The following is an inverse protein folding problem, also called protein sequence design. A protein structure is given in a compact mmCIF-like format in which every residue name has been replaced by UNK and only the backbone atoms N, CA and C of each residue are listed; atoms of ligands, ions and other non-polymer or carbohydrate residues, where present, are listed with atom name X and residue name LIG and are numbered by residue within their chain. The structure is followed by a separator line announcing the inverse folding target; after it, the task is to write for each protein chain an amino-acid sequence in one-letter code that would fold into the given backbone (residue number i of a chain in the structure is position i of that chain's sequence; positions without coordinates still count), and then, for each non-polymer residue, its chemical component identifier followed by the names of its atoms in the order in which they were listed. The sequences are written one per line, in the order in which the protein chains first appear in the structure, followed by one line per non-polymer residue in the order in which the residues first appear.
data_IF_080701533772
#
_entry.id   IF_080701533772
#
_cell.length_a   1.000
_cell.length_b   1.000
_cell.length_c   1.000
_cell.angle_alpha   90.00
_cell.angle_beta   90.00
_cell.angle_gamma   90.00
#
_symmetry.space_group_name_H-M   'P 1'
#
loop_
_entity.id
_entity.type
_entity.pdbx_description
1 polymer ?
#
# COMPACT_ATOMS: atom_id res chain seq x y z
N UNK A 1 -5.00 33.33 54.48
CA UNK A 1 -3.87 33.06 54.94
C UNK A 1 -2.93 31.64 54.46
N UNK A 2 -2.40 31.70 53.74
CA UNK A 2 -1.65 30.07 53.34
C UNK A 2 -0.14 30.29 53.65
N UNK A 3 -0.03 29.65 54.54
CA UNK A 3 1.10 29.22 55.62
C UNK A 3 2.29 28.23 54.55
N UNK A 4 3.38 29.30 54.54
CA UNK A 4 4.30 28.53 53.82
C UNK A 4 4.94 27.26 54.44
N UNK A 5 5.02 26.32 53.39
CA UNK A 5 5.67 25.35 53.43
C UNK A 5 7.19 25.41 54.56
N UNK A 6 7.18 24.81 55.72
CA UNK A 6 8.57 24.86 56.24
C UNK A 6 9.79 23.56 55.49
N UNK A 7 11.06 24.54 55.33
CA UNK A 7 11.83 23.81 54.57
C UNK A 7 12.55 21.97 54.90
N UNK A 8 11.44 21.87 55.77
CA UNK A 8 11.60 19.82 56.38
C UNK A 8 10.30 19.67 55.58
N UNK A 9 9.17 20.12 55.10
CA UNK A 9 8.37 19.46 54.32
C UNK A 9 8.60 19.90 53.37
N UNK A 10 9.38 20.90 52.47
CA UNK A 10 9.74 21.00 51.31
C UNK A 10 10.69 19.96 50.70
N UNK A 11 11.90 19.09 51.49
CA UNK A 11 12.33 18.25 51.49
C UNK A 11 12.07 17.51 51.33
N UNK A 12 10.75 16.88 52.59
CA UNK A 12 10.37 15.22 52.25
C UNK A 12 9.12 15.09 50.54
N UNK A 13 8.81 16.48 50.17
CA UNK A 13 8.19 16.53 48.94
C UNK A 13 9.07 16.62 47.90
N UNK A 14 9.83 17.16 47.96
CA UNK A 14 11.39 16.86 46.61
C UNK A 14 11.79 15.48 46.82
N UNK A 15 11.87 14.80 48.25
CA UNK A 15 12.29 13.62 47.92
C UNK A 15 11.25 12.42 47.61
N UNK A 16 9.74 12.97 47.80
CA UNK A 16 8.94 11.82 47.59
C UNK A 16 9.05 12.17 45.72
N UNK A 17 8.68 13.12 45.35
CA UNK A 17 8.67 13.47 44.01
C UNK A 17 9.68 12.67 43.42
N UNK A 18 10.90 12.92 43.53
CA UNK A 18 12.04 12.43 43.02
C UNK A 18 11.82 10.84 43.49
N UNK A 19 11.41 10.07 44.11
CA UNK A 19 10.81 8.87 44.22
C UNK A 19 10.07 7.84 43.34
N UNK A 20 8.61 8.97 42.87
CA UNK A 20 7.71 8.82 42.53
C UNK A 20 8.25 8.93 40.58
N UNK A 21 8.76 9.74 40.32
CA UNK A 21 9.79 9.83 39.20
C UNK A 21 10.79 9.03 38.91
N UNK A 22 11.33 8.40 40.07
CA UNK A 22 11.98 7.16 39.69
C UNK A 22 11.15 5.64 39.46
N UNK A 23 9.98 5.91 40.28
CA UNK A 23 9.46 4.77 40.46
C UNK A 23 8.59 4.30 38.75
N UNK A 24 8.11 5.74 38.46
CA UNK A 24 7.51 5.79 36.65
C UNK A 24 8.58 5.26 35.62
N UNK A 25 9.91 6.14 35.87
CA UNK A 25 10.80 5.68 34.81
C UNK A 25 11.61 4.41 35.24
N UNK A 26 11.06 3.42 35.88
CA UNK A 26 11.75 1.67 36.23
C UNK A 26 10.61 1.07 35.18
N UNK A 27 9.13 1.61 35.56
CA UNK A 27 7.86 1.06 35.34
C UNK A 27 7.74 1.28 34.00
N UNK A 28 7.96 2.36 33.12
CA UNK A 28 8.18 2.83 31.78
C UNK A 28 9.28 2.19 31.22
N UNK A 29 10.30 1.88 31.69
CA UNK A 29 11.41 0.89 31.11
C UNK A 29 10.73 -0.77 31.18
N UNK A 30 10.40 -1.11 31.81
CA UNK A 30 9.72 -2.39 32.08
C UNK A 30 8.74 -2.62 31.35
N UNK A 31 7.81 -1.55 31.14
CA UNK A 31 6.82 -1.44 30.18
C UNK A 31 7.42 -1.70 28.62
N UNK A 32 8.67 -0.77 28.43
CA UNK A 32 9.36 -1.19 26.86
C UNK A 32 9.90 -2.05 26.44
N UNK A 33 10.59 -2.74 27.91
CA UNK A 33 11.51 -3.75 27.62
C UNK A 33 10.30 -5.16 27.24
N UNK A 34 9.33 -5.28 28.01
CA UNK A 34 7.72 -5.81 27.67
C UNK A 34 7.68 -5.65 26.40
N UNK A 35 6.90 -4.48 25.72
CA UNK A 35 6.86 -4.09 24.41
C UNK A 35 7.59 -5.03 23.63
N UNK A 36 9.21 -4.84 23.98
CA UNK A 36 10.41 -4.94 22.56
C UNK A 36 10.76 -6.57 22.79
N UNK A 37 10.13 -7.55 23.72
CA UNK A 37 10.29 -8.42 23.74
C UNK A 37 9.33 -9.77 23.09
N UNK A 38 7.93 -9.44 23.33
CA UNK A 38 6.41 -9.72 23.59
C UNK A 38 5.48 -9.79 22.03
N UNK A 39 5.91 -8.31 21.28
CA UNK A 39 5.11 -7.89 20.41
C UNK A 39 6.16 -7.78 18.82
N UNK A 40 6.56 -9.39 18.68
CA UNK A 40 7.21 -9.63 17.46
C UNK A 40 6.56 -10.18 16.93
N UNK A 41 6.68 -10.24 15.48
CA UNK A 41 5.67 -10.86 13.99
C UNK A 41 6.22 -12.27 14.06
N UNK A 42 5.20 -13.10 14.72
CA UNK A 42 5.67 -14.52 14.54
C UNK A 42 4.05 -14.73 13.55
N UNK A 43 3.42 -14.35 13.45
CA UNK A 43 2.20 -14.40 12.74
C UNK A 43 1.79 -13.58 11.52
N UNK A 44 1.87 -13.70 10.21
CA UNK A 44 1.36 -12.70 9.20
C UNK A 44 -0.21 -13.31 8.38
N UNK A 45 -1.31 -12.23 8.32
CA UNK A 45 -2.22 -13.26 7.93
C UNK A 45 -2.04 -11.97 6.66
N UNK A 46 -2.20 -12.74 5.52
CA UNK A 46 -2.94 -12.00 3.86
C UNK A 46 -4.31 -12.17 3.62
N UNK A 47 -4.80 -11.02 3.50
CA UNK A 47 -6.23 -10.76 2.62
C UNK A 47 -6.12 -10.09 1.70
N UNK A 48 -7.41 -10.04 1.14
CA UNK A 48 -7.56 -9.31 0.31
C UNK A 48 -6.91 -9.55 -1.54
N UNK A 49 -6.12 -10.02 -1.87
CA UNK A 49 -5.80 -10.89 -3.36
C UNK A 49 -6.44 -12.19 -3.34
N UNK A 50 -6.30 -12.20 -4.53
CA UNK A 50 -6.78 -13.55 -5.42
C UNK A 50 -5.74 -13.95 -6.70
N UNK A 51 -4.83 -12.78 -6.80
CA UNK A 51 -4.03 -13.58 -8.01
C UNK A 51 -2.64 -13.85 -7.26
N UNK A 52 -2.08 -13.30 -6.13
CA UNK A 52 -0.90 -13.57 -5.54
C UNK A 52 -1.52 -14.85 -4.04
N UNK A 53 -0.25 -15.35 -4.18
CA UNK A 53 -0.19 -16.49 -3.20
C UNK A 53 0.37 -15.67 -2.01
N UNK A 54 -0.21 -16.38 -0.79
CA UNK A 54 -0.08 -15.04 0.54
C UNK A 54 1.62 -15.49 0.68
N UNK A 55 1.93 -16.65 0.46
CA UNK A 55 3.27 -16.42 0.39
C UNK A 55 4.40 -15.85 -0.13
N UNK A 56 3.88 -15.86 -1.42
CA UNK A 56 4.46 -14.46 -2.41
C UNK A 56 4.34 -13.18 -1.76
N UNK A 57 3.54 -13.16 -0.77
CA UNK A 57 3.35 -11.42 -0.26
C UNK A 57 4.45 -11.43 0.64
N UNK A 58 4.31 -12.52 1.80
CA UNK A 58 5.36 -12.52 2.57
C UNK A 58 6.63 -12.06 2.25
N UNK A 59 7.35 -12.96 1.57
CA UNK A 59 8.51 -12.92 0.70
C UNK A 59 8.69 -11.70 -0.12
N UNK A 60 7.43 -11.28 -0.41
CA UNK A 60 7.87 -9.47 -0.62
C UNK A 60 8.07 -8.46 0.09
N UNK A 61 7.48 -8.73 1.18
CA UNK A 61 7.16 -8.03 2.41
C UNK A 61 8.47 -8.13 3.17
N UNK A 62 9.13 -8.86 2.78
CA UNK A 62 11.08 -8.93 3.68
C UNK A 62 10.59 -8.78 4.95
N UNK A 63 9.70 -9.30 5.72
CA UNK A 63 9.80 -8.63 7.06
C UNK A 63 11.02 -9.95 8.00
N UNK A 64 11.46 -9.42 8.49
CA UNK A 64 12.53 -10.40 9.41
C UNK A 64 12.04 -10.89 10.47
N UNK A 65 12.31 -12.23 10.25
CA UNK A 65 11.78 -13.23 11.51
C UNK A 65 12.21 -12.47 12.87
N UNK A 66 10.84 -12.20 14.07
CA UNK A 66 11.28 -11.78 14.74
C UNK A 66 11.36 -10.25 15.22
N UNK A 67 11.13 -9.73 14.01
CA UNK A 67 11.16 -8.22 13.77
C UNK A 67 10.01 -7.49 14.74
N UNK A 68 9.67 -6.26 15.70
CA UNK A 68 8.94 -6.37 16.48
C UNK A 68 7.93 -5.37 15.80
N UNK A 69 6.66 -5.75 15.51
CA UNK A 69 5.85 -5.06 14.94
C UNK A 69 5.81 -3.51 14.56
N UNK A 70 5.69 -2.87 15.99
CA UNK A 70 5.88 -1.47 15.85
C UNK A 70 6.85 -0.95 14.93
N UNK A 71 7.82 -1.39 15.00
CA UNK A 71 9.20 -1.41 14.17
C UNK A 71 8.70 -1.30 12.45
N UNK A 72 7.63 -1.74 12.10
CA UNK A 72 7.58 -2.20 10.86
C UNK A 72 6.91 -1.31 10.04
N UNK A 73 7.18 -0.37 9.17
CA UNK A 73 6.45 0.84 8.64
C UNK A 73 5.58 0.41 7.52
N UNK A 74 4.82 0.93 7.59
CA UNK A 74 3.68 0.59 6.41
C UNK A 74 4.25 1.32 5.52
N UNK A 75 4.83 2.43 5.27
CA UNK A 75 5.28 2.96 3.94
C UNK A 75 6.61 2.24 3.01
N UNK A 76 7.68 1.41 4.26
CA UNK A 76 8.37 0.80 3.44
C UNK A 76 7.70 -0.12 2.75
N UNK A 77 6.71 -1.26 3.48
CA UNK A 77 6.45 -2.35 3.43
C UNK A 77 5.58 -2.18 2.11
N UNK A 78 4.83 -1.15 1.86
CA UNK A 78 4.13 -0.77 0.82
C UNK A 78 4.78 -0.62 -0.70
N UNK A 79 5.69 -0.01 -0.57
CA UNK A 79 6.50 0.24 -1.51
C UNK A 79 7.36 -0.97 -2.08
N UNK A 80 7.42 -1.78 -1.46
CA UNK A 80 8.25 -3.24 -1.71
C UNK A 80 7.25 -4.07 -2.25
N UNK A 81 6.26 -4.43 -1.39
CA UNK A 81 4.91 -5.21 -2.36
C UNK A 81 4.69 -5.07 -3.62
N UNK A 82 4.44 -3.46 -3.74
CA UNK A 82 3.87 -2.93 -4.80
C UNK A 82 5.01 -3.11 -5.89
N UNK A 83 6.46 -2.73 -5.62
CA UNK A 83 6.95 -2.96 -6.58
C UNK A 83 7.31 -4.51 -7.23
N UNK A 84 7.28 -5.44 -6.32
CA UNK A 84 7.31 -6.68 -6.96
C UNK A 84 6.10 -7.54 -7.14
N UNK A 85 4.85 -7.02 -6.50
CA UNK A 85 3.57 -7.64 -7.13
C UNK A 85 2.51 -5.92 -7.91
N UNK A 86 2.81 -6.40 -8.94
CA UNK A 86 2.01 -4.68 -9.82
C UNK A 86 0.84 -4.81 -9.67
N UNK A 87 0.03 -5.99 -9.58
CA UNK A 87 -1.26 -5.23 -9.29
C UNK A 87 -1.84 -5.10 -8.48
N UNK A 88 -1.11 -4.96 -7.26
CA UNK A 88 -1.08 -4.51 -5.75
C UNK A 88 -1.48 -3.17 -6.26
N UNK A 89 -2.51 -2.51 -5.72
CA UNK A 89 -2.80 -0.81 -5.77
C UNK A 89 -1.72 -0.40 -4.46
N UNK A 90 -2.12 -0.92 -3.13
CA UNK A 90 -1.93 -0.55 -1.77
C UNK A 90 -1.99 -1.87 -0.70
N UNK A 91 -1.51 -1.57 0.00
CA UNK A 91 -1.02 -2.32 1.30
C UNK A 91 -1.65 -1.65 2.53
N UNK A 92 -2.70 -1.88 3.24
CA UNK A 92 -2.97 -1.60 4.65
C UNK A 92 -2.60 -2.51 5.55
N UNK A 93 -1.38 -1.91 6.75
CA UNK A 93 -1.25 -3.30 7.81
C UNK A 93 -2.04 -2.91 9.02
N UNK A 94 -2.38 -4.10 9.04
CA UNK A 94 -3.67 -3.78 10.78
C UNK A 94 -2.15 -4.82 11.79
N UNK A 95 -2.22 -3.95 13.09
CA UNK A 95 -1.06 -4.75 13.76
C UNK A 95 -2.36 -5.25 15.15
N UNK A 96 -2.54 -6.30 15.28
CA UNK A 96 -3.21 -7.24 16.30
C UNK A 96 -2.37 -7.82 17.26
N UNK A 97 -2.46 -7.42 18.15
CA UNK A 97 -1.23 -7.78 19.16
C UNK A 97 -1.91 -8.86 19.87
N UNK A 98 -0.83 -10.10 20.50
CA UNK A 98 0.82 -9.46 21.20
C UNK A 98 1.31 -9.75 19.27
N UNK A 99 1.81 -10.42 18.79
CA UNK A 99 2.54 -10.51 17.28
C UNK A 99 2.22 -11.16 16.02
N UNK A 100 0.62 -10.61 15.96
CA UNK A 100 -0.01 -11.01 14.33
C UNK A 100 0.06 -9.53 13.65
N UNK A 101 0.40 -9.83 12.46
CA UNK A 101 0.56 -8.75 11.45
C UNK A 101 -0.61 -9.19 10.30
N UNK A 102 -1.65 -8.23 9.70
CA UNK A 102 -2.85 -8.33 9.06
C UNK A 102 -2.16 -7.61 7.70
N UNK A 103 -2.18 -7.76 6.90
CA UNK A 103 -1.84 -7.80 5.60
C UNK A 103 -2.85 -7.25 4.67
N UNK A 104 -3.96 -6.22 4.78
CA UNK A 104 -4.53 -5.70 4.11
C UNK A 104 -4.85 -5.53 2.51
N UNK A 105 -4.42 -6.07 1.61
CA UNK A 105 -3.93 -6.35 -0.20
C UNK A 105 -5.26 -5.25 -0.78
N UNK A 106 -4.90 -4.20 -1.31
CA UNK A 106 -5.77 -3.68 -2.29
C UNK A 106 -5.22 -4.18 -3.56
N UNK A 107 -6.49 -4.47 -4.68
CA UNK A 107 -5.56 -5.14 -6.19
C UNK A 107 -6.32 -3.92 -7.06
N UNK A 108 -5.85 -3.72 -8.12
CA UNK A 108 -6.52 -2.46 -8.90
C UNK A 108 -8.01 -3.22 -9.55
N UNK A 109 -9.04 -2.09 -9.05
CA UNK A 109 -10.00 -2.97 -10.02
C UNK A 109 -10.37 -2.68 -11.35
N UNK A 110 -9.41 -1.93 -11.61
CA UNK A 110 -9.59 -1.32 -13.42
C UNK A 110 -8.28 -1.64 -14.11
N UNK A 111 -8.33 -2.37 -15.13
CA UNK A 111 -7.12 -2.93 -15.85
C UNK A 111 -7.48 -2.42 -17.76
N UNK A 112 -6.57 -1.60 -18.03
CA UNK A 112 -6.41 -1.21 -19.16
C UNK A 112 -5.71 -2.24 -20.08
N UNK A 113 -5.70 -2.19 -21.06
CA UNK A 113 -4.69 -3.57 -22.26
C UNK A 113 -4.49 -2.76 -23.19
N UNK A 114 -3.14 -2.36 -23.90
CA UNK A 114 -3.13 -1.79 -25.00
C UNK A 114 -1.95 -2.83 -25.81
N UNK A 115 -2.44 -3.16 -27.21
CA UNK A 115 -1.89 -4.18 -27.81
C UNK A 115 -0.50 -3.08 -28.77
N UNK A 116 0.42 -3.50 -28.37
CA UNK A 116 1.76 -2.82 -28.91
C UNK A 116 1.99 -3.56 -30.61
N UNK A 117 2.75 -2.50 -30.86
CA UNK A 117 3.27 -2.74 -32.48
C UNK A 117 3.79 -4.70 -32.92
N UNK A 118 4.59 -5.38 -32.02
CA UNK A 118 4.54 -5.84 -31.67
C UNK A 118 3.76 -7.38 -31.14
N UNK A 119 2.34 -7.24 -31.55
CA UNK A 119 1.63 -7.92 -31.28
C UNK A 119 1.51 -8.12 -29.43
N UNK A 120 2.50 -7.36 -28.67
CA UNK A 120 2.79 -7.41 -27.13
C UNK A 120 1.40 -6.97 -26.51
N UNK A 121 0.66 -7.75 -25.59
CA UNK A 121 -0.18 -6.86 -24.64
C UNK A 121 0.47 -6.20 -23.79
N UNK A 122 0.26 -5.32 -23.36
CA UNK A 122 0.79 -4.56 -21.82
C UNK A 122 -0.53 -3.95 -21.51
N UNK A 123 -0.92 -4.54 -19.81
CA UNK A 123 -2.07 -4.14 -18.78
C UNK A 123 -1.37 -3.37 -17.94
N UNK A 124 -2.29 -2.05 -17.78
CA UNK A 124 -2.08 -0.88 -17.05
C UNK A 124 -3.36 -1.16 -16.12
N UNK A 125 -2.76 -0.31 -15.27
CA UNK A 125 -4.02 0.63 -13.91
C UNK A 125 -4.49 2.10 -14.62
N UNK A 126 -5.63 2.20 -14.14
CA UNK A 126 -6.43 3.67 -14.37
C UNK A 126 -5.29 4.60 -13.69
N UNK A 127 -4.28 4.38 -13.20
CA UNK A 127 -3.49 5.75 -12.56
C UNK A 127 -2.21 5.59 -13.67
N UNK A 128 -1.84 4.99 -14.46
CA UNK A 128 -1.25 4.47 -15.47
C UNK A 128 0.14 3.63 -15.16
N UNK A 129 0.29 2.86 -14.09
CA UNK A 129 1.18 1.95 -14.08
C UNK A 129 1.33 0.64 -14.41
N UNK A 130 2.31 0.69 -15.36
CA UNK A 130 2.51 -0.89 -15.98
C UNK A 130 2.63 -2.07 -14.92
N UNK A 131 1.44 -2.93 -15.17
CA UNK A 131 1.29 -4.03 -14.62
C UNK A 131 2.18 -5.38 -14.91
N UNK A 132 1.63 -5.87 -16.45
CA UNK A 132 2.37 -6.95 -16.92
C UNK A 132 2.50 -6.67 -18.51
N UNK A 133 3.61 -7.66 -19.31
CA UNK A 133 3.27 -7.97 -20.56
C UNK A 133 2.99 -9.11 -20.72
N UNK A 134 1.78 -9.16 -21.43
CA UNK A 134 1.69 -10.46 -21.73
C UNK A 134 1.30 -11.48 -23.46
N UNK A 135 1.35 -11.97 -23.40
CA UNK A 135 1.01 -12.42 -24.98
C UNK A 135 -0.09 -12.65 -25.42
N UNK A 136 -1.24 -12.61 -24.26
CA UNK A 136 -2.71 -12.59 -24.66
C UNK A 136 -3.56 -11.86 -24.00
N UNK A 137 -4.70 -10.82 -24.27
CA UNK A 137 -5.64 -10.05 -23.83
C UNK A 137 -6.35 -11.08 -22.58
N UNK A 138 -5.49 -10.31 -21.29
CA UNK A 138 -6.78 -10.84 -20.26
C UNK A 138 -7.97 -10.63 -20.05
N UNK A 139 -8.84 -11.73 -19.48
CA UNK A 139 -10.33 -11.67 -19.51
C UNK A 139 -10.40 -10.16 -18.60
N UNK A 140 -11.56 -9.94 -18.71
CA UNK A 140 -12.28 -8.24 -17.92
C UNK A 140 -11.16 -7.34 -17.97
N UNK A 141 -10.46 -6.99 -18.99
CA UNK A 141 -9.76 -5.92 -19.18
C UNK A 141 -10.66 -4.98 -20.53
N UNK A 142 -10.64 -3.59 -19.93
CA UNK A 142 -10.80 -2.92 -21.30
C UNK A 142 -9.77 -2.23 -22.16
N UNK A 143 -10.03 -2.41 -23.43
CA UNK A 143 -8.56 -2.53 -24.50
C UNK A 143 -8.48 -1.04 -24.91
N UNK A 144 -7.76 -0.50 -24.80
CA UNK A 144 -7.27 0.69 -25.29
C UNK A 144 -6.66 0.75 -26.76
N UNK A 145 -6.77 1.12 -27.63
CA UNK A 145 -6.48 1.24 -28.99
C UNK A 145 -5.42 3.15 -29.45
N UNK A 146 -4.91 3.16 -30.22
CA UNK A 146 -4.22 4.13 -30.65
C UNK A 146 -3.05 4.72 -29.11
N UNK A 147 -2.16 3.64 -29.00
CA UNK A 147 -1.53 3.50 -27.93
C UNK A 147 -0.40 2.60 -27.79
N UNK A 148 1.03 2.51 -27.83
CA UNK A 148 2.06 1.52 -27.48
C UNK A 148 2.78 2.17 -26.51
N UNK A 149 2.60 1.06 -25.42
CA UNK A 149 3.09 0.73 -24.09
C UNK A 149 4.69 0.08 -24.25
N UNK A 150 5.06 -1.11 -25.01
CA UNK A 150 5.97 -2.12 -25.40
C UNK A 150 6.99 -1.93 -24.79
N UNK A 151 7.39 -0.42 -25.13
CA UNK A 151 9.01 -0.15 -24.00
C UNK A 151 9.08 -0.42 -22.73
N UNK A 152 7.78 -0.14 -21.87
CA UNK A 152 7.96 -0.02 -20.59
C UNK A 152 7.92 -1.22 -19.93
N UNK A 153 8.44 -0.97 -18.54
CA UNK A 153 8.64 -2.68 -17.99
C UNK A 153 7.06 -2.70 -16.69
N UNK A 154 6.99 -3.85 -16.49
CA UNK A 154 5.89 -4.31 -15.36
C UNK A 154 6.67 -3.71 -13.82
N UNK A 155 5.87 -2.67 -13.49
CA UNK A 155 6.10 -1.76 -11.87
C UNK A 155 6.37 -0.82 -12.17
N UNK A 156 6.78 -0.03 -13.94
CA UNK A 156 7.12 1.40 -13.98
C UNK A 156 6.01 2.44 -14.26
N UNK A 157 5.88 3.99 -13.93
CA UNK A 157 4.92 4.21 -14.07
C UNK A 157 5.03 5.09 -15.41
N UNK A 158 3.68 5.41 -15.96
CA UNK A 158 4.09 6.01 -17.73
C UNK A 158 4.48 7.55 -17.22
N UNK A 159 4.19 8.62 -17.94
CA UNK A 159 4.65 9.77 -17.83
C UNK A 159 3.59 10.18 -17.77
N UNK A 160 3.14 11.42 -16.83
CA UNK A 160 2.35 12.33 -16.54
C UNK A 160 0.71 12.97 -17.55
N UNK A 161 1.67 13.03 -18.89
CA UNK A 161 0.69 13.26 -20.14
C UNK A 161 -0.18 12.09 -20.17
N UNK A 162 0.28 10.83 -20.51
CA UNK A 162 -0.29 9.78 -20.23
C UNK A 162 -1.52 9.43 -19.01
N UNK A 163 -0.38 9.64 -17.91
CA UNK A 163 -1.56 9.63 -16.94
C UNK A 163 -2.95 10.24 -16.96
N UNK A 164 -2.21 11.60 -17.38
CA UNK A 164 -4.03 12.68 -17.39
C UNK A 164 -4.79 11.90 -18.86
N UNK A 165 -3.72 11.49 -19.74
CA UNK A 165 -4.95 10.58 -20.78
C UNK A 165 -5.72 9.61 -20.24
N UNK A 166 -5.13 8.80 -19.45
CA UNK A 166 -6.09 7.70 -18.94
C UNK A 166 -6.68 7.88 -17.58
N UNK A 167 -6.27 9.10 -16.72
CA UNK A 167 -7.72 9.21 -16.03
C UNK A 167 -8.81 10.19 -16.92
N UNK A 168 -8.85 10.43 -17.52
CA UNK A 168 -9.48 10.92 -18.90
C UNK A 168 -10.80 9.64 -19.59
N UNK A 169 -9.92 8.51 -19.78
CA UNK A 169 -10.22 7.27 -19.96
C UNK A 169 -11.28 6.54 -19.44
N UNK A 170 -10.42 6.57 -17.76
CA UNK A 170 -11.41 6.39 -17.11
C UNK A 170 -12.58 7.04 -16.27
N UNK A 171 -12.69 8.58 -16.42
CA UNK A 171 -14.19 8.68 -16.76
C UNK A 171 -15.03 8.65 -16.98
N UNK A 172 -14.59 8.59 -18.57
CA UNK A 172 -15.52 7.81 -19.84
C UNK A 172 -16.03 6.48 -19.30
N UNK A 173 -15.08 5.68 -18.90
CA UNK A 173 -15.69 4.14 -18.94
C UNK A 173 -16.06 4.21 -17.61
N UNK A 174 -16.03 4.93 -16.29
CA UNK A 174 -17.18 5.07 -15.26
C UNK A 174 -18.58 5.88 -15.85
N UNK A 175 -18.60 6.60 -16.49
CA UNK A 175 -19.61 7.17 -17.03
C UNK A 175 -20.37 6.30 -17.66
N UNK A 176 -19.95 5.36 -19.05
CA UNK A 176 -20.72 4.08 -20.14
C UNK A 176 -20.82 3.33 -18.69
N UNK A 177 -20.31 2.75 -17.11
CA UNK A 177 -20.71 1.45 -16.50
C UNK A 177 -21.86 2.24 -15.82
N UNK A 178 -22.45 3.67 -14.99
CA UNK A 178 -22.82 4.08 -14.83
C UNK A 178 -24.35 4.22 -15.48
N UNK A 179 -23.96 4.24 -16.92
CA UNK A 179 -25.15 4.57 -17.88
C UNK A 179 -25.23 2.38 -18.50
N UNK A 180 -25.04 1.86 -17.64
CA UNK A 180 -24.78 0.33 -18.05
C UNK A 180 -24.51 0.38 -19.52
N UNK A 181 -23.72 0.72 -20.44
CA UNK A 181 -22.99 0.23 -21.94
C UNK A 181 -21.91 -0.08 -21.24
N UNK A 182 -21.23 -0.21 -20.53
CA UNK A 182 -19.71 -0.85 -20.37
C UNK A 182 -19.78 -2.29 -21.49
N UNK A 183 -20.62 -3.10 -20.78
CA UNK A 183 -20.49 -4.41 -21.88
C UNK A 183 -20.86 -4.49 -23.16
N UNK A 184 -21.67 -3.84 -23.80
CA UNK A 184 -21.29 -3.31 -25.23
C UNK A 184 -20.05 -2.70 -25.77
N UNK A 185 -19.12 -1.84 -25.15
CA UNK A 185 -18.10 -1.44 -25.80
C UNK A 185 -17.23 -2.34 -25.41
N UNK A 186 -16.30 -2.66 -26.85
CA UNK A 186 -15.14 -3.79 -26.98
C UNK A 186 -13.65 -2.94 -26.69
N UNK A 187 -13.85 -1.67 -27.10
CA UNK A 187 -12.04 -1.15 -27.05
C UNK A 187 -13.02 0.78 -26.72
N UNK A 188 -11.96 1.21 -25.71
CA UNK A 188 -11.72 2.78 -25.91
C UNK A 188 -10.44 3.30 -27.04
N UNK A 189 -10.38 4.37 -27.68
CA UNK A 189 -9.59 4.44 -28.94
C UNK A 189 -9.00 5.61 -28.14
N UNK A 190 -8.04 6.17 -27.91
CA UNK A 190 -7.11 7.40 -27.59
C UNK A 190 -6.66 7.90 -29.19
N UNK A 191 -7.81 9.08 -29.72
CA UNK A 191 -7.24 9.67 -31.27
C UNK A 191 -6.40 10.74 -30.64
N UNK A 192 -5.14 10.74 -31.45
CA UNK A 192 -4.40 12.01 -31.60
C UNK A 192 -4.96 13.35 -31.64
N UNK A 193 -5.05 14.38 -30.42
CA UNK A 193 -5.21 15.52 -30.33
C UNK A 193 -4.78 16.24 -32.01
N UNK A 194 -5.57 15.98 -33.24
CA UNK A 194 -5.23 16.82 -34.34
C UNK A 194 -5.58 18.05 -34.06
N UNK A 195 -4.33 19.16 -33.89
CA UNK A 195 -4.31 20.27 -33.93
C UNK A 195 -4.63 20.71 -35.40
N UNK A 196 -5.65 21.65 -34.93
CA UNK A 196 -6.43 22.47 -36.14
C UNK A 196 -5.77 23.87 -35.85
#
# INVERSE_FOLDING_TARGET
MTAKPTRKQQTRRRRRAVFILLLAAVLCGVGFYCVSVFCRATHIEVTGSTRYAAEDIIEAADIGEEQNIFTISQKALNERITALCPYIECVTLHRRLPDTLELELHEFNTIYACIGSMGRVTTLSADGKVLEQCASLPEYTCLLLGADFSGYTAGEKLPEEWQKTLAGVDKVRAALEDAGMLSEIGYIEIGEEQSY
#
